data_IF_005961492755
#
_entry.id   IF_005961492755
#
_cell.length_a   1.000
_cell.length_b   1.000
_cell.length_c   1.000
_cell.angle_alpha   90.00
_cell.angle_beta   90.00
_cell.angle_gamma   90.00
#
_symmetry.space_group_name_H-M   'P 1'
#
loop_
_entity.id
_entity.type
_entity.pdbx_description
1 polymer ?
#
# COMPACT_ATOMS: atom_id res chain seq x y z
N UNK A 1 16.90 13.67 15.48
CA UNK A 1 16.62 13.54 16.87
C UNK A 1 16.12 15.30 17.42
N UNK A 2 14.85 14.70 18.43
CA UNK A 2 14.04 16.70 19.02
C UNK A 2 14.81 16.39 20.50
N UNK A 3 14.40 17.34 21.32
CA UNK A 3 14.83 17.77 22.71
C UNK A 3 13.73 17.68 23.03
N UNK A 4 13.12 16.89 24.08
CA UNK A 4 12.01 17.00 24.85
C UNK A 4 12.33 18.19 25.90
N UNK A 5 11.99 19.22 26.38
CA UNK A 5 12.13 20.16 27.69
C UNK A 5 11.50 19.44 28.94
N UNK A 6 10.56 18.38 28.74
CA UNK A 6 9.87 18.15 30.37
C UNK A 6 11.16 17.00 30.77
N UNK A 7 11.18 15.51 29.45
CA UNK A 7 11.77 14.93 29.72
C UNK A 7 13.27 15.17 30.08
N UNK A 8 13.80 16.10 29.69
CA UNK A 8 14.92 16.57 29.54
C UNK A 8 15.83 15.72 29.02
N UNK A 9 15.81 15.27 27.68
CA UNK A 9 15.98 13.90 26.90
C UNK A 9 16.31 14.45 25.47
N UNK A 10 17.13 14.00 24.80
CA UNK A 10 17.00 13.64 23.40
C UNK A 10 16.13 12.21 22.74
N UNK A 11 15.24 12.25 21.91
CA UNK A 11 14.35 11.49 21.64
C UNK A 11 14.51 11.18 20.01
N UNK A 12 14.56 9.65 19.35
CA UNK A 12 14.92 9.44 18.05
C UNK A 12 13.21 9.51 17.80
N UNK A 13 13.11 10.05 16.42
CA UNK A 13 11.96 9.87 15.31
C UNK A 13 12.61 10.18 14.10
N UNK A 14 12.08 8.87 13.52
CA UNK A 14 12.73 8.68 11.35
C UNK A 14 11.79 9.43 11.16
N UNK A 15 10.34 9.97 11.41
CA UNK A 15 9.12 10.20 10.50
C UNK A 15 8.99 11.47 11.45
N UNK A 16 8.19 12.06 11.83
CA UNK A 16 7.77 13.29 12.60
C UNK A 16 8.46 13.40 13.97
N UNK A 17 8.31 14.60 14.70
CA UNK A 17 8.42 14.51 15.71
C UNK A 17 7.85 14.82 16.63
N UNK A 18 6.46 14.03 16.45
CA UNK A 18 5.68 13.98 17.53
C UNK A 18 5.29 12.21 17.35
N UNK A 19 5.71 11.55 16.59
CA UNK A 19 6.16 10.28 16.28
C UNK A 19 7.74 9.69 16.90
N UNK A 20 7.57 9.43 18.43
CA UNK A 20 8.93 8.76 18.68
C UNK A 20 8.87 7.10 18.20
N UNK A 21 9.97 6.93 17.63
CA UNK A 21 10.37 5.45 17.35
C UNK A 21 10.49 4.85 18.72
N UNK A 22 10.14 3.50 18.69
CA UNK A 22 10.45 2.45 19.74
C UNK A 22 11.98 2.19 20.16
N UNK A 23 12.54 2.16 21.40
CA UNK A 23 13.56 1.48 21.45
C UNK A 23 12.91 0.13 21.34
N UNK A 24 13.70 -0.46 20.91
CA UNK A 24 14.14 -2.22 20.62
C UNK A 24 14.85 -3.10 21.40
N UNK A 25 16.32 -2.00 21.89
CA UNK A 25 16.94 -2.64 22.90
C UNK A 25 16.35 -2.84 24.22
N UNK A 26 15.24 -1.86 24.52
CA UNK A 26 14.48 -2.18 25.73
C UNK A 26 13.94 -3.78 25.14
N UNK A 27 13.94 -5.08 26.22
CA UNK A 27 13.33 -5.61 26.31
C UNK A 27 11.85 -5.94 26.73
N UNK A 28 11.41 -4.47 27.25
CA UNK A 28 10.10 -4.35 27.78
C UNK A 28 8.96 -3.91 26.39
N UNK A 29 9.84 -3.18 25.53
CA UNK A 29 9.17 -2.69 24.33
C UNK A 29 8.73 -4.05 23.31
N UNK A 30 9.53 -4.88 23.39
CA UNK A 30 9.05 -6.41 22.07
C UNK A 30 8.30 -6.97 23.20
N UNK A 31 8.08 -7.17 24.22
CA UNK A 31 7.07 -7.50 25.06
C UNK A 31 5.79 -7.16 25.34
N UNK A 32 5.40 -5.60 25.27
CA UNK A 32 4.46 -4.61 25.04
C UNK A 32 4.16 -4.50 24.02
N UNK A 33 4.66 -5.10 22.59
CA UNK A 33 4.63 -5.05 21.14
C UNK A 33 3.87 -6.49 20.95
N UNK A 34 4.14 -7.45 22.02
CA UNK A 34 3.61 -8.90 22.01
C UNK A 34 2.01 -8.66 22.42
N UNK A 35 2.28 -8.13 23.60
CA UNK A 35 0.70 -8.13 24.60
C UNK A 35 -0.40 -7.27 23.27
N UNK A 36 0.10 -6.19 22.70
CA UNK A 36 -0.74 -5.42 21.73
C UNK A 36 -1.19 -6.13 20.78
N UNK A 37 -0.33 -7.09 20.26
CA UNK A 37 -0.91 -8.36 18.93
C UNK A 37 -1.35 -9.26 19.71
N UNK A 38 -0.97 -9.71 20.79
CA UNK A 38 -2.18 -10.71 21.39
C UNK A 38 -3.89 -10.11 21.09
N UNK A 39 -3.47 -8.74 21.99
CA UNK A 39 -5.05 -8.47 21.98
C UNK A 39 -5.68 -8.59 21.22
N UNK A 40 -5.11 -8.29 19.72
CA UNK A 40 -5.86 -8.43 18.21
C UNK A 40 -5.97 -9.56 18.26
N UNK A 41 -5.13 -10.37 18.07
CA UNK A 41 -5.53 -11.66 17.94
C UNK A 41 -6.56 -12.36 18.48
N UNK A 42 -6.56 -12.57 20.17
CA UNK A 42 -7.65 -12.63 20.62
C UNK A 42 -9.25 -12.22 20.36
N UNK A 43 -9.30 -10.81 19.55
CA UNK A 43 -10.54 -10.64 18.48
C UNK A 43 -10.32 -11.03 17.84
N UNK A 44 -9.78 -11.95 17.02
CA UNK A 44 -9.82 -12.77 15.83
C UNK A 44 -9.53 -12.38 14.67
N UNK A 45 -8.51 -11.17 15.05
CA UNK A 45 -8.06 -10.53 13.04
C UNK A 45 -6.93 -11.53 12.81
N UNK A 46 -7.06 -11.96 11.31
CA UNK A 46 -5.97 -12.88 10.73
C UNK A 46 -4.26 -12.74 10.37
N UNK A 47 -4.27 -11.36 11.25
CA UNK A 47 -2.60 -11.13 10.36
C UNK A 47 -2.29 -9.81 10.87
N UNK A 48 -1.34 -8.84 10.97
CA UNK A 48 -0.68 -7.28 10.55
C UNK A 48 -0.25 -7.21 9.50
N UNK A 49 -0.37 -6.40 9.06
CA UNK A 49 0.55 -5.25 8.39
C UNK A 49 1.91 -4.28 9.25
N UNK A 50 2.80 -4.31 9.09
CA UNK A 50 3.77 -4.02 10.10
C UNK A 50 4.32 -2.72 9.75
N UNK A 51 4.30 -1.69 9.97
CA UNK A 51 4.54 -0.53 9.29
C UNK A 51 5.82 -0.29 9.48
N UNK A 52 6.27 0.32 8.30
CA UNK A 52 7.81 1.37 8.31
C UNK A 52 9.12 0.35 9.13
N UNK A 53 8.79 -1.45 8.77
CA UNK A 53 9.73 -2.17 9.67
C UNK A 53 11.51 -2.05 9.01
N UNK A 54 11.77 -1.72 7.95
CA UNK A 54 12.90 -1.44 8.01
C UNK A 54 13.88 -0.36 8.98
N UNK A 55 13.06 -0.04 9.62
CA UNK A 55 13.65 1.23 10.61
C UNK A 55 13.01 0.81 12.35
N UNK A 56 13.16 -0.13 12.50
CA UNK A 56 12.60 -0.53 13.75
C UNK A 56 14.37 -0.20 14.76
N UNK A 57 15.22 -0.20 14.41
CA UNK A 57 16.46 -0.31 14.76
C UNK A 57 17.45 0.71 14.75
N UNK A 58 18.02 1.21 15.55
CA UNK A 58 18.72 2.70 15.26
C UNK A 58 20.30 2.27 15.58
N UNK A 59 21.34 2.69 14.79
CA UNK A 59 22.88 2.03 15.55
C UNK A 59 23.45 3.69 15.06
N UNK A 60 24.18 3.97 15.81
CA UNK A 60 25.17 5.35 15.41
C UNK A 60 26.54 4.40 14.06
N UNK A 61 26.38 5.72 13.83
CA UNK A 61 27.76 5.13 12.27
C UNK A 61 26.61 4.41 10.84
N UNK A 62 25.45 3.54 11.31
CA UNK A 62 24.68 3.37 10.01
C UNK A 62 23.65 4.18 9.57
N UNK A 63 22.80 3.79 8.62
CA UNK A 63 21.95 4.55 7.82
C UNK A 63 21.01 4.59 8.52
N UNK A 64 20.48 3.64 10.18
CA UNK A 64 19.13 3.42 10.73
C UNK A 64 17.99 2.74 9.80
N UNK A 65 18.60 1.97 8.89
CA UNK A 65 17.91 1.26 7.73
C UNK A 65 17.89 -0.58 7.46
N UNK A 66 16.91 -1.23 7.48
CA UNK A 66 17.11 -2.59 7.27
C UNK A 66 18.34 -3.04 8.25
N UNK A 67 18.99 -3.05 9.14
CA UNK A 67 19.36 -3.58 9.90
C UNK A 67 19.30 -5.19 10.65
N UNK A 68 20.44 -5.89 11.01
CA UNK A 68 20.57 -7.18 11.11
C UNK A 68 19.65 -7.29 12.07
N UNK A 69 19.65 -6.93 13.54
CA UNK A 69 18.92 -6.82 14.50
C UNK A 69 17.27 -6.71 14.46
N UNK A 70 17.30 -5.67 12.85
CA UNK A 70 15.55 -5.76 12.91
C UNK A 70 15.08 -7.00 12.12
N UNK A 71 15.84 -7.66 11.53
CA UNK A 71 15.39 -8.81 11.24
C UNK A 71 15.33 -9.92 12.02
N UNK A 72 16.32 -10.02 13.56
CA UNK A 72 15.93 -10.71 14.71
C UNK A 72 14.72 -10.30 15.14
N UNK A 73 14.65 -8.80 15.40
CA UNK A 73 13.08 -8.63 16.33
C UNK A 73 11.71 -9.15 15.03
N UNK A 74 11.94 -9.22 13.85
CA UNK A 74 10.74 -9.58 13.17
C UNK A 74 10.82 -11.47 13.45
N UNK A 75 12.01 -12.34 13.33
CA UNK A 75 11.90 -13.77 13.35
C UNK A 75 11.32 -14.00 14.70
N UNK A 76 11.62 -13.14 15.52
CA UNK A 76 11.37 -13.17 17.16
C UNK A 76 9.61 -13.31 17.04
N UNK A 77 9.14 -11.85 16.51
CA UNK A 77 7.66 -11.71 16.68
C UNK A 77 6.93 -12.69 15.46
N UNK A 78 7.56 -13.47 14.21
CA UNK A 78 7.41 -14.54 13.46
C UNK A 78 6.79 -16.20 14.34
N UNK A 79 8.34 -16.48 15.18
CA UNK A 79 7.90 -17.53 16.23
C UNK A 79 7.04 -16.72 16.98
N UNK A 80 6.67 -16.12 17.84
CA UNK A 80 5.64 -15.92 18.57
C UNK A 80 4.00 -15.99 18.17
N UNK A 81 3.99 -15.80 16.82
CA UNK A 81 2.41 -15.73 16.88
C UNK A 81 2.36 -17.17 16.09
N UNK A 82 2.97 -17.86 15.72
CA UNK A 82 3.07 -19.33 14.72
C UNK A 82 3.05 -20.09 16.66
N UNK A 83 3.64 -20.45 17.28
CA UNK A 83 3.25 -20.91 18.43
C UNK A 83 2.61 -21.15 18.90
N UNK A 84 1.56 -19.90 19.05
CA UNK A 84 0.21 -19.28 20.22
C UNK A 84 -1.00 -18.94 19.31
N UNK A 85 -0.79 -18.76 17.86
CA UNK A 85 -1.65 -18.50 16.49
C UNK A 85 -1.75 -18.92 15.57
N UNK A 86 -1.04 -20.15 15.03
CA UNK A 86 -1.16 -21.09 14.14
C UNK A 86 -2.13 -20.44 12.66
N UNK A 87 -1.49 -20.12 11.50
CA UNK A 87 -2.31 -19.75 10.31
C UNK A 87 -2.48 -18.37 10.43
N UNK A 88 -1.91 -17.07 11.25
CA UNK A 88 -1.74 -16.00 11.04
C UNK A 88 -0.52 -15.28 10.41
N UNK A 89 -0.76 -14.47 9.67
CA UNK A 89 -0.01 -13.82 8.61
C UNK A 89 0.79 -12.31 9.37
N UNK A 90 1.88 -12.46 8.74
CA UNK A 90 2.62 -10.98 8.94
C UNK A 90 2.59 -10.78 7.15
N UNK A 91 2.74 -9.19 7.07
CA UNK A 91 2.55 -8.37 5.59
C UNK A 91 3.74 -7.10 5.93
N UNK A 92 4.72 -7.25 5.44
CA UNK A 92 5.98 -6.43 5.40
C UNK A 92 5.80 -5.31 5.08
N UNK A 93 5.69 -3.91 5.43
CA UNK A 93 6.09 -2.54 4.54
C UNK A 93 7.32 -2.60 4.50
N UNK A 94 8.17 -2.73 3.15
CA UNK A 94 9.38 -2.21 3.13
C UNK A 94 9.83 -1.89 2.20
N UNK A 95 9.77 -0.14 1.96
CA UNK A 95 9.31 0.47 0.16
C UNK A 95 11.07 0.50 -0.48
N UNK A 96 11.58 -1.24 -1.20
CA UNK A 96 13.03 -1.14 -1.07
C UNK A 96 13.22 -1.60 -2.48
N UNK A 97 14.34 -1.95 -2.94
CA UNK A 97 14.74 -2.58 -4.24
C UNK A 97 14.55 -4.46 -3.71
N UNK A 98 13.67 -5.06 -4.97
CA UNK A 98 12.93 -6.21 -4.47
C UNK A 98 14.33 -7.23 -4.16
N UNK A 99 15.18 -7.38 -4.32
CA UNK A 99 16.62 -7.80 -3.67
C UNK A 99 17.00 -7.55 -2.40
N UNK A 100 15.99 -6.51 -1.84
CA UNK A 100 16.47 -5.92 0.14
C UNK A 100 14.94 -6.45 0.50
N UNK A 101 14.12 -5.93 0.18
CA UNK A 101 12.76 -6.81 0.51
C UNK A 101 12.94 -8.01 0.42
N UNK A 102 13.39 -9.43 -0.33
CA UNK A 102 13.24 -10.70 -0.24
C UNK A 102 14.04 -11.02 1.20
N UNK A 103 14.86 -9.84 2.23
CA UNK A 103 15.12 -10.57 3.24
C UNK A 103 14.18 -10.55 4.35
N UNK A 104 12.83 -9.70 3.79
CA UNK A 104 11.79 -9.76 5.08
C UNK A 104 10.93 -11.03 5.14
N UNK A 105 11.10 -12.04 4.26
CA UNK A 105 10.96 -13.30 3.90
C UNK A 105 11.88 -14.39 5.15
N UNK A 106 12.91 -13.92 4.69
CA UNK A 106 13.97 -15.05 5.48
C UNK A 106 14.16 -15.91 4.59
N UNK A 107 13.84 -17.31 5.51
CA UNK A 107 14.31 -18.46 4.91
C UNK A 107 12.74 -19.30 5.52
N UNK A 108 11.35 -18.73 5.31
CA UNK A 108 10.21 -18.32 5.91
C UNK A 108 10.13 -18.29 7.26
N UNK A 109 10.93 -17.79 7.57
CA UNK A 109 10.93 -17.23 9.40
C UNK A 109 10.66 -15.87 9.68
N UNK A 110 10.39 -15.06 8.84
CA UNK A 110 9.99 -13.59 8.74
C UNK A 110 8.54 -13.37 8.37
N UNK A 111 7.97 -12.31 7.04
CA UNK A 111 6.57 -12.18 7.28
C UNK A 111 6.71 -13.15 6.01
N UNK A 112 5.09 -13.30 6.09
CA UNK A 112 5.05 -14.58 5.23
C UNK A 112 4.49 -13.44 3.55
N UNK A 113 4.27 -12.16 3.99
CA UNK A 113 4.35 -10.99 2.36
C UNK A 113 4.77 -9.94 2.41
N UNK A 114 5.41 -9.92 1.47
CA UNK A 114 5.97 -8.18 1.75
C UNK A 114 5.14 -7.34 0.07
N UNK A 115 4.83 -5.94 0.30
CA UNK A 115 4.38 -5.25 -1.11
C UNK A 115 5.74 -5.14 -2.01
N UNK A 116 5.49 -5.42 -3.39
CA UNK A 116 6.25 -5.13 -4.32
C UNK A 116 6.02 -3.62 -4.81
N UNK A 117 6.69 -2.85 -4.22
CA UNK A 117 6.69 -0.99 -4.52
C UNK A 117 7.38 -1.27 -5.58
N UNK A 118 8.11 -1.43 -6.01
CA UNK A 118 9.06 -1.51 -7.62
C UNK A 118 8.20 -1.51 -8.63
N UNK A 119 7.38 -2.32 -8.75
CA UNK A 119 7.10 -3.29 -9.73
C UNK A 119 5.28 -2.02 -9.94
N UNK A 120 4.86 -0.97 -8.80
CA UNK A 120 3.67 -0.27 -8.84
C UNK A 120 3.84 0.74 -9.42
N UNK A 121 4.67 1.75 -9.79
CA UNK A 121 5.25 2.83 -10.53
C UNK A 121 6.00 2.20 -11.89
N UNK A 122 5.91 0.96 -12.17
CA UNK A 122 6.22 0.58 -13.38
C UNK A 122 5.32 -0.18 -14.01
N UNK A 123 4.04 -0.23 -13.44
CA UNK A 123 3.01 -0.21 -14.07
C UNK A 123 2.54 0.75 -14.69
N UNK A 124 2.37 1.96 -13.78
CA UNK A 124 2.19 3.31 -14.44
C UNK A 124 2.97 3.49 -16.02
N UNK A 125 3.95 3.46 -15.94
CA UNK A 125 4.99 3.71 -16.77
C UNK A 125 4.73 3.32 -18.04
N UNK A 126 4.53 1.58 -18.17
CA UNK A 126 4.46 0.72 -18.95
C UNK A 126 2.97 1.42 -19.62
N UNK A 127 2.15 2.22 -18.94
CA UNK A 127 0.66 2.64 -19.71
C UNK A 127 1.01 4.43 -20.27
N UNK A 128 2.15 4.90 -19.43
CA UNK A 128 2.49 6.27 -20.21
C UNK A 128 3.20 5.96 -21.17
N UNK A 129 4.07 5.34 -21.54
CA UNK A 129 5.12 4.68 -22.76
C UNK A 129 4.62 3.73 -23.54
N UNK A 130 3.29 2.92 -23.35
CA UNK A 130 2.55 2.29 -24.16
C UNK A 130 3.43 0.79 -24.42
N UNK A 131 4.47 0.60 -23.74
CA UNK A 131 5.41 0.06 -23.39
C UNK A 131 5.48 -1.26 -22.22
N UNK A 132 5.49 -2.42 -22.73
CA UNK A 132 5.67 -3.46 -21.64
C UNK A 132 7.05 -3.51 -20.54
N UNK A 133 8.69 -3.06 -21.63
CA UNK A 133 9.40 -2.89 -20.60
C UNK A 133 9.80 -2.87 -19.43
N UNK A 134 8.92 -1.40 -18.85
CA UNK A 134 9.09 -1.19 -17.22
C UNK A 134 8.78 -2.44 -16.65
N UNK A 135 7.96 -3.22 -16.87
CA UNK A 135 7.18 -4.27 -15.78
C UNK A 135 8.26 -5.40 -16.13
N UNK A 136 8.38 -5.98 -17.32
CA UNK A 136 9.22 -7.36 -17.88
C UNK A 136 10.20 -7.23 -17.15
N UNK A 137 10.75 -5.75 -16.88
CA UNK A 137 12.36 -5.47 -16.47
C UNK A 137 12.57 -5.56 -15.09
N UNK A 138 11.97 -5.06 -14.76
CA UNK A 138 11.81 -4.99 -12.95
C UNK A 138 10.94 -6.77 -12.28
N UNK A 139 9.89 -7.88 -13.43
CA UNK A 139 10.01 -8.80 -13.16
C UNK A 139 10.82 -9.51 -12.82
N UNK A 140 11.97 -9.47 -13.56
CA UNK A 140 13.36 -10.09 -14.31
C UNK A 140 14.61 -10.03 -12.96
N UNK A 141 13.86 -8.60 -12.41
CA UNK A 141 15.18 -8.20 -11.33
C UNK A 141 14.40 -8.87 -9.82
N UNK A 142 13.58 -9.05 -9.85
CA UNK A 142 12.75 -10.14 -8.80
C UNK A 142 12.75 -11.21 -8.76
N UNK A 143 13.81 -11.36 -6.96
CA UNK A 143 14.06 -13.19 -6.80
C UNK A 143 12.96 -13.35 -5.99
N UNK A 144 13.63 -15.02 -6.46
CA UNK A 144 12.79 -15.85 -6.09
C UNK A 144 12.58 -15.82 -4.36
N UNK A 145 11.51 -16.16 -4.20
CA UNK A 145 10.97 -16.22 -2.47
C UNK A 145 10.76 -16.83 -2.22
N UNK A 146 10.28 -17.85 -0.35
CA UNK A 146 10.42 -18.69 -0.22
C UNK A 146 8.63 -19.30 -0.24
N UNK A 147 8.68 -20.62 -0.62
CA UNK A 147 7.73 -21.76 -1.20
C UNK A 147 5.73 -21.20 -0.86
N UNK A 148 5.94 -20.20 0.33
CA UNK A 148 4.87 -20.49 1.33
C UNK A 148 4.60 -18.67 1.49
N UNK A 149 5.65 -18.20 1.14
CA UNK A 149 5.15 -16.45 0.92
C UNK A 149 4.81 -16.01 -0.48
N UNK A 150 4.32 -14.74 -0.40
CA UNK A 150 3.68 -14.03 -1.52
C UNK A 150 4.37 -13.03 -1.42
N UNK A 151 4.29 -11.96 -2.86
CA UNK A 151 4.20 -10.99 -3.30
C UNK A 151 3.10 -10.11 -2.26
N UNK A 152 2.72 -8.69 -2.21
CA UNK A 152 1.65 -7.94 -2.11
C UNK A 152 1.56 -7.13 -3.40
N UNK A 153 0.79 -7.11 -4.12
CA UNK A 153 0.86 -6.23 -5.58
C UNK A 153 -0.41 -5.37 -5.31
N UNK A 154 -0.07 -4.25 -5.43
CA UNK A 154 -1.02 -2.63 -5.61
C UNK A 154 -0.97 -1.87 -6.22
N UNK A 155 -1.62 -1.19 -6.59
CA UNK A 155 -1.94 -0.05 -7.58
C UNK A 155 -2.24 1.37 -7.00
N UNK A 156 -2.66 1.27 -5.50
CA UNK A 156 -2.76 2.29 -4.98
C UNK A 156 -3.17 2.12 -3.56
N UNK A 157 -2.85 2.65 -2.89
CA UNK A 157 -2.58 2.69 -1.61
C UNK A 157 -3.05 3.99 -0.44
N UNK A 158 -3.40 4.05 0.83
CA UNK A 158 -3.40 5.10 1.66
C UNK A 158 -2.63 6.09 1.73
N UNK A 159 -1.31 5.76 1.23
CA UNK A 159 -0.06 7.25 0.77
C UNK A 159 -0.10 7.78 -0.44
N UNK A 160 0.83 8.27 -0.89
CA UNK A 160 1.10 8.47 -2.35
C UNK A 160 1.60 7.24 -3.07
N UNK A 161 1.47 7.78 -4.54
CA UNK A 161 2.28 6.17 -5.50
C UNK A 161 3.47 6.83 -5.49
N UNK A 162 4.70 6.40 -4.77
CA UNK A 162 5.72 7.06 -4.44
C UNK A 162 6.51 6.02 -5.64
N UNK A 163 7.68 7.25 -5.78
CA UNK A 163 8.53 7.01 -6.83
C UNK A 163 10.00 7.21 -6.64
N UNK A 164 10.47 6.36 -5.15
CA UNK A 164 11.28 6.41 -4.41
C UNK A 164 12.12 5.20 -5.25
N UNK A 165 11.67 4.33 -5.30
CA UNK A 165 12.42 2.94 -6.32
C UNK A 165 12.19 2.83 -7.59
N UNK A 166 12.26 4.05 -8.29
CA UNK A 166 12.40 4.37 -10.06
C UNK A 166 14.00 5.12 -9.68
N UNK A 167 14.49 5.59 -11.13
CA UNK A 167 15.45 6.23 -11.37
C UNK A 167 15.25 7.76 -11.43
N UNK A 168 15.88 8.70 -11.24
CA UNK A 168 15.61 10.13 -11.24
C UNK A 168 15.15 11.00 -12.29
N UNK A 169 15.10 9.66 -13.90
CA UNK A 169 14.79 10.29 -15.03
C UNK A 169 13.56 9.55 -14.81
N UNK A 170 12.93 8.30 -14.56
CA UNK A 170 11.96 7.66 -14.79
C UNK A 170 11.28 8.43 -13.58
N UNK A 171 11.61 9.05 -12.42
CA UNK A 171 10.82 9.95 -11.47
C UNK A 171 10.31 11.66 -12.23
N UNK A 172 10.83 11.96 -13.38
CA UNK A 172 10.91 13.48 -13.46
C UNK A 172 9.95 12.57 -14.73
N UNK A 173 9.99 11.94 -15.78
CA UNK A 173 8.92 11.54 -16.72
C UNK A 173 7.64 11.48 -15.78
N UNK A 174 7.74 10.48 -14.98
CA UNK A 174 6.60 10.08 -14.25
C UNK A 174 5.44 11.21 -13.49
N UNK A 175 6.32 12.26 -12.92
CA UNK A 175 5.65 14.17 -12.62
C UNK A 175 5.27 14.08 -13.46
N UNK A 176 5.91 14.41 -14.71
CA UNK A 176 5.65 15.54 -16.08
C UNK A 176 4.18 14.89 -16.80
N UNK A 177 3.63 13.43 -16.36
CA UNK A 177 3.18 12.68 -17.05
C UNK A 177 2.07 12.75 -16.71
N UNK A 178 1.82 12.45 -15.11
CA UNK A 178 0.83 12.38 -14.23
C UNK A 178 0.54 13.22 -13.22
N UNK A 179 1.53 14.37 -12.78
CA UNK A 179 1.50 15.27 -11.66
C UNK A 179 2.24 16.51 -12.63
N UNK A 180 1.77 17.13 -13.71
CA UNK A 180 1.86 17.98 -14.05
C UNK A 180 1.62 19.32 -13.74
N UNK A 181 0.56 19.54 -12.77
CA UNK A 181 -0.24 20.11 -11.54
C UNK A 181 0.85 19.84 -10.11
N UNK A 182 1.93 20.47 -9.56
CA UNK A 182 2.72 20.44 -8.75
C UNK A 182 2.36 20.04 -7.17
N UNK A 183 0.52 20.63 -7.37
CA UNK A 183 0.00 20.32 -5.98
C UNK A 183 -0.22 18.73 -6.22
N UNK A 184 -0.30 18.14 -6.78
CA UNK A 184 -0.59 16.48 -6.72
C UNK A 184 0.86 15.65 -6.17
N UNK A 185 2.03 16.22 -6.58
CA UNK A 185 3.26 15.89 -6.30
C UNK A 185 3.66 16.21 -4.21
N UNK A 186 4.05 15.09 -3.96
CA UNK A 186 4.15 15.16 -2.46
C UNK A 186 5.74 13.90 -2.37
N UNK A 187 6.77 14.81 -1.30
CA UNK A 187 7.61 13.51 -0.98
C UNK A 187 8.43 13.27 -2.65
N UNK A 188 8.92 12.08 -2.71
CA UNK A 188 9.12 11.46 -4.17
C UNK A 188 7.86 10.75 -4.71
N UNK A 189 6.42 11.46 -4.37
CA UNK A 189 5.51 10.56 -5.48
C UNK A 189 4.79 11.66 -5.75
N UNK A 190 3.24 11.30 -5.50
CA UNK A 190 1.85 11.61 -6.49
C UNK A 190 1.14 10.82 -5.84
N UNK A 191 0.34 12.27 -5.10
CA UNK A 191 -1.02 12.07 -4.25
C UNK A 191 -2.38 12.17 -4.94
N UNK A 192 -2.65 11.28 -5.91
CA UNK A 192 -3.84 11.00 -6.59
C UNK A 192 -4.10 9.69 -6.33
N UNK A 193 -5.12 9.17 -6.57
CA UNK A 193 -6.32 8.19 -6.92
C UNK A 193 -6.05 7.20 -8.26
N UNK A 194 -6.41 6.50 -8.41
CA UNK A 194 -6.18 5.13 -9.63
C UNK A 194 -7.11 5.92 -10.77
N UNK A 195 -7.85 6.31 -10.64
CA UNK A 195 -9.34 7.44 -11.95
C UNK A 195 -8.63 8.79 -12.07
N UNK A 196 -8.26 9.48 -11.26
CA UNK A 196 -7.83 10.88 -11.61
C UNK A 196 -6.01 10.58 -12.26
N UNK A 197 -5.50 9.55 -12.07
CA UNK A 197 -4.15 9.20 -12.83
C UNK A 197 -4.94 8.76 -14.39
N UNK A 198 -5.45 8.13 -14.24
CA UNK A 198 -5.97 7.59 -16.05
C UNK A 198 -7.05 8.69 -16.35
N UNK A 199 -7.46 9.80 -15.83
CA UNK A 199 -7.76 10.99 -16.85
C UNK A 199 -9.51 10.39 -16.47
N UNK A 200 -9.78 9.23 -16.51
CA UNK A 200 -11.17 8.83 -16.11
C UNK A 200 -11.45 8.07 -17.60
N UNK A 201 -10.37 7.32 -18.17
CA UNK A 201 -10.97 6.65 -19.10
C UNK A 201 -10.67 5.11 -18.52
N UNK A 202 -11.94 4.95 -18.74
CA UNK A 202 -12.49 3.28 -18.26
C UNK A 202 -11.75 2.42 -18.55
N UNK A 203 -11.01 2.10 -20.22
CA UNK A 203 -10.43 1.09 -20.57
C UNK A 203 -9.16 1.05 -20.07
N UNK A 204 -8.32 2.43 -19.74
CA UNK A 204 -7.16 2.36 -18.79
C UNK A 204 -7.16 1.66 -17.37
N UNK A 205 -7.64 2.07 -16.62
CA UNK A 205 -8.69 2.10 -15.54
C UNK A 205 -8.56 0.11 -15.18
N UNK A 206 -9.27 -0.24 -16.83
CA UNK A 206 -9.75 -1.55 -16.50
C UNK A 206 -7.89 -2.51 -16.81
N UNK A 207 -7.57 -1.79 -17.80
CA UNK A 207 -6.10 -2.67 -18.17
C UNK A 207 -5.24 -2.60 -16.82
N UNK A 208 -4.86 -1.11 -15.90
CA UNK A 208 -4.53 -1.41 -15.18
C UNK A 208 -4.82 -2.67 -13.96
N UNK A 209 -5.92 -2.70 -13.32
CA UNK A 209 -6.46 -3.47 -13.00
C UNK A 209 -6.49 -4.91 -13.35
N UNK A 210 -6.63 -5.10 -14.59
CA UNK A 210 -6.52 -5.98 -15.24
C UNK A 210 -4.78 -7.07 -14.78
N UNK A 211 -3.89 -5.97 -15.25
CA UNK A 211 -2.67 -6.28 -14.93
C UNK A 211 -2.43 -6.64 -13.43
N UNK A 212 -2.39 -5.69 -12.17
CA UNK A 212 -2.97 -5.87 -10.99
C UNK A 212 -3.48 -7.55 -10.53
N UNK A 213 -4.40 -7.84 -11.34
CA UNK A 213 -5.73 -9.34 -10.87
C UNK A 213 -4.87 -10.08 -11.55
N UNK A 214 -3.80 -10.36 -13.02
CA UNK A 214 -2.98 -11.63 -13.65
C UNK A 214 -1.35 -11.42 -12.96
N UNK A 215 -0.82 -10.49 -12.29
CA UNK A 215 0.20 -10.59 -11.87
C UNK A 215 0.94 -11.89 -10.86
N UNK A 216 1.88 -11.91 -10.62
CA UNK A 216 2.30 -12.72 -9.33
C UNK A 216 2.42 -12.82 -8.32
N UNK A 217 1.29 -13.08 -7.38
CA UNK A 217 0.73 -12.54 -6.25
C UNK A 217 0.24 -12.42 -5.95
N UNK A 218 -0.40 -11.40 -4.86
CA UNK A 218 -1.62 -11.41 -3.63
C UNK A 218 -1.97 -9.77 -4.24
N UNK A 219 -2.97 -9.47 -5.14
CA UNK A 219 -3.57 -8.20 -5.79
C UNK A 219 -4.17 -7.19 -3.89
N UNK A 220 -4.33 -6.32 -3.79
CA UNK A 220 -4.53 -5.74 -2.48
C UNK A 220 -4.84 -4.41 -3.58
N UNK A 221 -6.03 -4.14 -3.07
CA UNK A 221 -7.15 -3.06 -3.68
C UNK A 221 -7.38 -2.19 -2.59
N UNK A 222 -7.32 -0.63 -2.83
CA UNK A 222 -7.22 0.51 -2.25
C UNK A 222 -8.85 0.46 -2.72
N UNK A 223 -9.81 0.85 -1.26
CA UNK A 223 -10.94 1.22 -1.11
C UNK A 223 -11.33 2.52 -1.98
N UNK A 224 -12.42 2.30 -2.55
CA UNK A 224 -12.90 3.33 -3.73
C UNK A 224 -12.52 3.08 -4.73
N UNK A 225 -11.41 2.41 -5.48
CA UNK A 225 -10.43 2.42 -6.94
C UNK A 225 -11.69 1.72 -7.58
N UNK A 226 -12.31 0.49 -6.77
CA UNK A 226 -13.21 -0.50 -7.76
C UNK A 226 -14.48 0.43 -7.82
N UNK A 227 -14.74 1.54 -7.58
CA UNK A 227 -16.27 2.55 -8.20
C UNK A 227 -15.57 3.64 -8.90
N UNK A 228 -13.91 3.65 -9.11
CA UNK A 228 -12.95 4.85 -10.02
C UNK A 228 -13.65 6.14 -9.19
N UNK A 229 -13.06 6.39 -7.64
CA UNK A 229 -13.28 7.43 -6.82
C UNK A 229 -11.97 8.10 -6.89
N UNK A 230 -12.53 9.50 -6.67
CA UNK A 230 -11.15 10.47 -7.08
C UNK A 230 -10.85 10.65 -5.70
N UNK A 231 -9.92 12.37 -5.92
CA UNK A 231 -9.09 12.94 -4.91
C UNK A 231 -9.58 14.14 -4.84
N UNK A 232 -8.99 14.73 -3.44
CA UNK A 232 -8.46 16.49 -3.62
C UNK A 232 -7.37 16.52 -3.08
N UNK A 233 -6.53 17.25 -4.35
CA UNK A 233 -5.34 17.40 -4.13
C UNK A 233 -4.90 18.65 -3.49
N UNK A 234 -5.80 19.46 -3.04
CA UNK A 234 -6.37 20.72 -1.94
C UNK A 234 -6.10 20.44 -0.80
N UNK A 235 -6.49 18.87 -0.42
CA UNK A 235 -5.67 18.74 1.16
C UNK A 235 -4.42 18.60 1.43
N UNK A 236 -4.20 19.17 2.77
CA UNK A 236 -2.79 18.44 3.57
C UNK A 236 -2.33 17.24 2.92
N UNK A 237 -0.96 17.28 3.23
CA UNK A 237 -0.05 15.82 3.25
C UNK A 237 -1.16 15.21 2.20
N UNK A 238 -1.38 13.36 2.95
CA UNK A 238 -1.67 12.69 1.34
C UNK A 238 -3.26 12.38 1.83
N UNK A 239 -4.21 13.38 2.90
CA UNK A 239 -5.66 13.05 2.90
C UNK A 239 -6.67 13.20 1.82
N UNK A 240 -5.77 14.01 0.92
CA UNK A 240 -6.91 14.01 -0.53
C UNK A 240 -7.08 12.86 -1.06
N UNK A 241 -6.38 11.76 -0.76
CA UNK A 241 -6.24 10.06 -0.88
C UNK A 241 -6.89 9.08 0.28
N UNK A 242 -7.57 9.91 1.13
CA UNK A 242 -8.20 9.50 2.34
C UNK A 242 -9.49 9.99 2.73
N UNK A 243 -10.42 10.52 1.63
CA UNK A 243 -11.46 11.00 2.02
C UNK A 243 -12.46 10.10 2.39
N UNK A 244 -13.73 9.95 3.17
CA UNK A 244 -14.85 8.91 2.89
C UNK A 244 -14.94 8.50 1.93
N UNK A 245 -15.05 6.92 2.27
CA UNK A 245 -15.95 6.20 1.07
C UNK A 245 -17.52 6.86 0.14
N UNK A 246 -17.30 6.78 -0.92
CA UNK A 246 -18.37 6.98 -0.94
C UNK A 246 -19.73 5.83 -2.05
N UNK A 247 -20.33 5.52 -0.93
CA UNK A 247 -21.72 4.50 -0.63
C UNK A 247 -22.98 5.12 -1.58
N UNK A 248 -23.56 6.09 -1.30
CA UNK A 248 -24.60 6.49 -2.04
C UNK A 248 -24.60 7.73 -2.24
N UNK A 249 -25.77 8.68 -2.50
CA UNK A 249 -26.00 9.73 -2.73
C UNK A 249 -26.50 10.63 -2.08
N UNK A 250 -26.74 9.76 -0.95
CA UNK A 250 -27.36 10.18 0.92
C UNK A 250 -26.49 11.59 1.16
N UNK A 251 -26.62 12.01 2.39
CA UNK A 251 -25.50 13.08 3.25
C UNK A 251 -24.23 11.99 3.43
N UNK A 252 -23.36 12.81 3.03
CA UNK A 252 -21.58 12.53 3.20
C UNK A 252 -21.48 11.36 2.60
N UNK A 253 -22.23 11.36 1.50
CA UNK A 253 -21.80 9.72 0.91
C UNK A 253 -22.10 8.44 1.22
N UNK A 254 -23.22 8.73 2.32
CA UNK A 254 -23.46 7.73 2.82
C UNK A 254 -22.89 7.18 4.18
N UNK A 255 -21.61 7.69 3.98
CA UNK A 255 -20.61 7.14 5.13
C UNK A 255 -21.00 7.37 6.71
N UNK A 256 -20.87 8.87 6.72
CA UNK A 256 -21.50 9.16 8.08
C UNK A 256 -22.98 10.11 8.52
N UNK A 257 -23.85 9.81 9.07
CA UNK A 257 -25.15 10.70 9.31
C UNK A 257 -24.42 12.00 10.13
N UNK A 258 -23.24 12.18 10.44
CA UNK A 258 -22.63 13.15 11.43
C UNK A 258 -23.06 14.89 10.53
N UNK A 259 -22.99 15.70 11.33
CA UNK A 259 -22.72 17.13 10.63
C UNK A 259 -21.34 16.65 9.52
N UNK A 260 -21.77 17.31 8.37
CA UNK A 260 -20.24 17.51 7.36
C UNK A 260 -19.19 18.00 8.04
N UNK A 261 -18.93 19.40 8.96
CA UNK A 261 -18.22 19.75 9.55
C UNK A 261 -17.29 19.37 10.83
N UNK A 262 -18.32 17.83 11.42
CA UNK A 262 -17.77 17.43 12.10
C UNK A 262 -16.79 16.19 11.78
N UNK A 263 -16.98 16.08 10.41
CA UNK A 263 -15.95 14.50 9.58
C UNK A 263 -14.19 15.37 9.86
N UNK A 264 -13.68 14.16 10.23
CA UNK A 264 -12.32 14.22 10.05
C UNK A 264 -11.78 15.23 8.61
N UNK A 265 -12.33 14.17 7.32
CA UNK A 265 -11.77 14.57 6.12
C UNK A 265 -13.02 14.92 5.14
N UNK A 266 -13.45 16.13 4.49
CA UNK A 266 -14.27 16.61 3.96
C UNK A 266 -14.82 15.34 2.82
N UNK A 267 -15.88 14.55 2.40
CA UNK A 267 -16.30 13.84 0.70
C UNK A 267 -15.62 14.33 0.02
N UNK A 268 -15.88 13.66 -1.60
CA UNK A 268 -15.53 14.32 -2.58
C UNK A 268 -16.58 15.01 -3.01
N UNK A 269 -16.84 16.28 -3.27
CA UNK A 269 -17.71 17.16 -3.79
C UNK A 269 -17.41 17.57 -5.24
N UNK A 270 -16.68 17.08 -6.11
CA UNK A 270 -15.85 17.47 -7.39
C UNK A 270 -17.57 16.92 -8.57
N UNK A 271 -18.14 17.61 -9.09
CA UNK A 271 -19.01 17.32 -9.87
C UNK A 271 -18.31 16.00 -11.47
N UNK A 272 -17.61 15.77 -11.21
CA UNK A 272 -17.26 14.39 -11.85
C UNK A 272 -17.10 13.48 -10.85
N UNK A 273 -16.14 13.39 -9.72
CA UNK A 273 -16.02 12.18 -8.66
C UNK A 273 -16.71 12.32 -7.38
N UNK A 274 -17.71 13.28 -7.47
CA UNK A 274 -18.16 13.26 -6.09
C UNK A 274 -19.00 12.22 -5.52
N UNK A 275 -20.18 11.79 -4.65
CA UNK A 275 -20.59 10.80 -4.51
C UNK A 275 -21.59 11.29 -4.82
N UNK A 276 -22.39 12.15 -5.67
CA UNK A 276 -23.82 12.17 -6.62
C UNK A 276 -23.60 11.69 -7.69
N UNK A 277 -22.40 11.42 -8.20
CA UNK A 277 -22.04 10.93 -9.57
C UNK A 277 -21.36 9.40 -9.42
N UNK A 278 -19.89 9.45 -8.57
CA UNK A 278 -19.78 8.14 -8.27
C UNK A 278 -19.82 7.59 -6.82
N UNK A 279 -20.70 6.85 -6.41
CA UNK A 279 -20.89 5.55 -5.57
C UNK A 279 -21.47 4.22 -5.60
N UNK A 280 -21.25 3.67 -4.61
CA UNK A 280 -21.53 1.56 -4.61
C UNK A 280 -22.89 1.76 -4.85
N UNK A 281 -23.90 2.49 -4.67
CA UNK A 281 -25.35 2.45 -4.73
C UNK A 281 -25.83 2.54 -6.34
N UNK A 282 -25.45 3.32 -6.65
CA UNK A 282 -25.78 3.68 -8.43
C UNK A 282 -25.19 2.13 -9.00
N UNK A 283 -23.80 2.01 -8.86
CA UNK A 283 -22.85 1.02 -9.53
C UNK A 283 -23.27 -0.35 -9.20
N UNK A 284 -23.83 -0.56 -7.60
CA UNK A 284 -24.66 -2.16 -7.61
C UNK A 284 -25.66 -2.62 -8.42
N UNK A 285 -26.20 -1.43 -8.98
CA UNK A 285 -27.57 -1.27 -9.79
C UNK A 285 -27.16 -1.49 -11.14
N UNK A 286 -26.14 -1.22 -11.95
CA UNK A 286 -25.58 -1.00 -13.33
C UNK A 286 -24.76 -2.20 -13.72
N UNK A 287 -24.71 -3.01 -14.33
CA UNK A 287 -24.54 -4.55 -14.54
C UNK A 287 -22.91 -4.40 -15.15
N UNK A 288 -22.90 -2.90 -15.73
CA UNK A 288 -21.61 -2.46 -16.73
C UNK A 288 -20.60 -1.46 -15.85
N UNK A 289 -20.99 -1.30 -14.93
CA UNK A 289 -20.17 -0.30 -13.44
C UNK A 289 -19.09 -1.11 -13.51
N UNK A 290 -18.31 -0.01 -13.29
CA UNK A 290 -16.51 -0.34 -12.73
C UNK A 290 -16.82 -1.31 -11.51
N UNK A 291 -17.58 -1.03 -10.54
CA UNK A 291 -17.86 -2.33 -9.53
C UNK A 291 -18.06 -3.53 -10.09
N UNK A 292 -19.23 -3.80 -10.84
CA UNK A 292 -19.49 -4.34 -11.18
C UNK A 292 -18.78 -5.77 -12.36
N UNK A 293 -17.65 -4.66 -12.57
CA UNK A 293 -16.80 -5.05 -13.82
C UNK A 293 -15.37 -5.91 -12.75
N UNK A 294 -14.89 -5.80 -11.60
CA UNK A 294 -14.10 -5.99 -10.86
C UNK A 294 -14.46 -7.29 -9.64
N UNK A 295 -16.15 -6.82 -9.67
CA UNK A 295 -16.79 -8.17 -9.10
C UNK A 295 -16.56 -10.03 -9.84
N UNK A 296 -16.91 -9.24 -11.49
CA UNK A 296 -16.23 -10.27 -12.35
C UNK A 296 -15.02 -10.47 -12.52
N UNK A 297 -14.19 -9.74 -12.76
CA UNK A 297 -12.79 -10.14 -12.78
C UNK A 297 -12.14 -11.00 -11.41
N UNK A 298 -12.55 -10.62 -10.25
CA UNK A 298 -12.38 -10.89 -8.78
C UNK A 298 -12.54 -12.67 -9.06
N UNK A 299 -13.81 -13.02 -9.85
CA UNK A 299 -14.36 -14.26 -9.30
C UNK A 299 -14.13 -15.16 -10.25
N UNK A 300 -13.49 -14.66 -11.69
CA UNK A 300 -12.73 -15.40 -13.04
C UNK A 300 -11.53 -15.38 -12.07
N UNK A 301 -10.66 -14.58 -11.58
CA UNK A 301 -9.48 -14.95 -10.43
C UNK A 301 -9.45 -16.31 -9.53
N UNK A 302 -10.70 -16.18 -9.19
CA UNK A 302 -10.48 -17.27 -7.90
C UNK A 302 -10.80 -18.57 -8.54
N UNK A 303 -11.33 -18.85 -9.91
CA UNK A 303 -11.57 -19.80 -10.73
C UNK A 303 -10.25 -20.53 -10.58
N UNK A 304 -9.29 -20.43 -10.89
CA UNK A 304 -8.11 -20.20 -11.54
C UNK A 304 -6.75 -20.42 -10.08
N UNK A 305 -6.03 -21.99 -9.45
CA UNK A 305 -5.07 -21.23 -8.76
C UNK A 305 -4.03 -20.52 -9.80
N UNK A 306 -3.88 -20.77 -10.81
CA UNK A 306 -2.54 -20.12 -12.05
C UNK A 306 -1.99 -18.74 -11.33
N UNK A 307 -3.47 -17.87 -10.91
CA UNK A 307 -2.93 -16.67 -10.61
C UNK A 307 -2.33 -16.74 -9.07
N UNK A 308 -2.60 -17.21 -8.08
CA UNK A 308 -1.99 -17.07 -6.70
C UNK A 308 -0.52 -17.99 -6.72
N UNK A 309 -0.69 -19.28 -7.71
CA UNK A 309 0.26 -20.34 -6.93
C UNK A 309 1.45 -20.71 -9.02
N UNK A 310 0.75 -20.03 -9.91
CA UNK A 310 1.17 -20.49 -10.87
C UNK A 310 2.73 -19.90 -11.11
N UNK A 311 3.49 -19.77 -12.27
CA UNK A 311 4.45 -19.19 -12.63
C UNK A 311 3.92 -18.35 -13.92
N UNK A 312 4.56 -17.28 -14.12
CA UNK A 312 4.53 -16.02 -15.00
C UNK A 312 5.85 -16.39 -16.10
N UNK A 313 5.34 -16.56 -17.37
CA UNK A 313 6.38 -16.18 -18.11
C UNK A 313 6.40 -15.32 -19.07
N UNK A 314 6.94 -14.04 -19.60
CA UNK A 314 6.45 -13.18 -20.37
C UNK A 314 6.93 -14.01 -21.93
N UNK A 315 5.99 -14.09 -22.94
CA UNK A 315 6.06 -14.33 -24.38
C UNK A 315 7.04 -13.47 -24.85
N UNK A 316 7.43 -13.65 -25.88
CA UNK A 316 9.01 -12.87 -26.86
C UNK A 316 7.84 -12.23 -27.81
#
# INVERSE_FOLDING_TARGET
>A
WTWDPVAKAWYWHRFFSHQPDLNYDNPAVLEAVFKTMRFWLDMGVDGFRLDAIPYLIERDGTSNENLRETHTVIKAIRARIEANYPGRLLLAEANMWPEDVREYFGDDDECHMAYHFPLMPRMYMAIAQEDRFPITDILRQTPEIPAHCQWAIFLRNHDELTLEMVTDRERDYLWNYYAADRRARINLGIRRRLAPLMERDRRRVELLNSLLLSMPGTPTLYYGDEIGMGDNIYLGDRDGVRTPMQWSIDRNGGFSRADPASLVLPPIMDPLYGYLSVNVETQAGDPHSLLNWTRRMLAVRKQSQAFGRGTLKMLS
#
